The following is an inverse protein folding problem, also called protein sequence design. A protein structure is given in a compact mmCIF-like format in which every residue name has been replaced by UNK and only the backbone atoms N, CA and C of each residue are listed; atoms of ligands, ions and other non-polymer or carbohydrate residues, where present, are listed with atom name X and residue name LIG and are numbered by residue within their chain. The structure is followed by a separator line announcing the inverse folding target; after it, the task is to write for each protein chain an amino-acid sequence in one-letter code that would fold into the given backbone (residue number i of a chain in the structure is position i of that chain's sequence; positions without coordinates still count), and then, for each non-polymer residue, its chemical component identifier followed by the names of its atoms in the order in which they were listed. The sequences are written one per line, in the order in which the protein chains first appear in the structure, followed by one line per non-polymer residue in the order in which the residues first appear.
data_IF_096326021273
#
_entry.id   IF_096326021273
#
_cell.length_a   1.000
_cell.length_b   1.000
_cell.length_c   1.000
_cell.angle_alpha   90.00
_cell.angle_beta   90.00
_cell.angle_gamma   90.00
#
_symmetry.space_group_name_H-M   'P 1'
#
loop_
_entity.id
_entity.type
_entity.pdbx_description
1 polymer ?
#
# COMPACT_ATOMS: atom_id res chain seq x y z
N UNK A 1 10.01 -5.53 -34.21
CA UNK A 1 11.03 -5.16 -33.39
C UNK A 1 11.19 -3.65 -33.38
N UNK A 2 10.56 -3.12 -32.25
CA UNK A 2 11.25 -3.29 -30.66
C UNK A 2 10.19 -3.48 -29.88
N UNK A 3 9.97 -4.09 -28.48
CA UNK A 3 8.76 -4.09 -27.39
C UNK A 3 9.11 -3.15 -27.01
N UNK A 4 7.89 -2.58 -26.25
CA UNK A 4 7.82 -1.89 -24.81
C UNK A 4 6.53 -2.64 -24.03
N UNK A 5 6.74 -3.30 -23.67
CA UNK A 5 6.49 -4.18 -22.42
C UNK A 5 5.48 -2.84 -21.73
N UNK A 6 4.15 -2.89 -21.48
CA UNK A 6 3.12 -2.11 -20.79
C UNK A 6 3.53 -2.59 -19.17
N UNK A 7 4.20 -1.64 -18.78
CA UNK A 7 4.06 -1.97 -17.18
C UNK A 7 3.42 -2.26 -16.38
N UNK A 8 3.31 -3.55 -15.74
CA UNK A 8 1.64 -3.75 -14.87
C UNK A 8 2.16 -3.08 -13.45
N UNK A 9 1.84 -1.74 -13.39
CA UNK A 9 1.95 -1.22 -12.21
C UNK A 9 0.75 -2.27 -11.49
N UNK A 10 0.89 -2.96 -10.68
CA UNK A 10 0.25 -3.53 -10.26
C UNK A 10 -0.52 -3.08 -9.01
N UNK A 11 -1.53 -3.03 -8.59
CA UNK A 11 -1.87 -2.13 -7.47
C UNK A 11 -1.70 -2.60 -6.44
N UNK A 12 -0.80 -1.62 -5.54
CA UNK A 12 -0.01 -2.10 -4.27
C UNK A 12 -0.99 -2.41 -3.35
N UNK A 13 -2.28 -2.46 -3.17
CA UNK A 13 -3.54 -3.13 -2.23
C UNK A 13 -4.02 -4.89 -2.72
N UNK A 14 -3.10 -5.20 -3.69
CA UNK A 14 -3.97 -6.33 -4.42
C UNK A 14 -2.25 -7.37 -3.58
N UNK A 15 -1.05 -6.77 -4.18
CA UNK A 15 0.20 -7.36 -3.84
C UNK A 15 0.40 -7.38 -2.21
N UNK A 16 -0.20 -6.61 -1.19
CA UNK A 16 -0.58 -6.81 -0.14
C UNK A 16 -1.18 -7.97 0.46
N UNK A 17 -2.19 -8.47 -0.34
CA UNK A 17 -3.07 -9.85 0.33
C UNK A 17 -2.17 -10.90 -0.27
N UNK A 18 -1.17 -11.00 -0.94
CA UNK A 18 -0.43 -11.79 -1.23
C UNK A 18 0.25 -12.57 -0.32
N UNK A 19 1.32 -11.81 0.08
CA UNK A 19 2.15 -11.92 1.10
C UNK A 19 2.07 -12.32 2.40
N UNK A 20 0.41 -12.21 2.91
CA UNK A 20 -0.09 -13.38 4.53
C UNK A 20 -0.30 -14.28 3.82
N UNK A 21 0.61 -15.48 2.88
CA UNK A 21 -0.43 -16.45 2.77
C UNK A 21 1.45 -17.14 3.68
N UNK A 22 1.63 -17.46 5.06
CA UNK A 22 2.29 -18.07 5.87
C UNK A 22 2.18 -19.52 5.53
N UNK A 23 3.40 -20.01 5.77
CA UNK A 23 3.00 -21.75 5.94
C UNK A 23 2.36 -22.42 7.07
N UNK A 24 1.08 -22.94 6.94
CA UNK A 24 -0.20 -23.31 7.92
C UNK A 24 0.81 -24.81 8.01
N UNK A 25 1.70 -24.78 9.04
CA UNK A 25 2.62 -26.17 9.82
C UNK A 25 0.89 -26.77 10.90
N UNK A 26 1.06 -27.83 11.04
CA UNK A 26 -0.38 -28.48 11.25
C UNK A 26 -0.38 -28.87 12.90
N UNK A 27 -1.56 -28.78 12.88
CA UNK A 27 -2.44 -29.82 14.00
C UNK A 27 -3.90 -29.79 13.55
N UNK A 28 -4.24 -30.93 13.70
CA UNK A 28 -5.68 -31.26 13.60
C UNK A 28 -6.77 -31.16 14.62
N UNK A 29 -7.65 -29.92 14.82
CA UNK A 29 -8.85 -29.59 15.60
C UNK A 29 -9.47 -29.08 14.75
N UNK A 30 -10.68 -29.63 13.91
CA UNK A 30 -11.58 -28.75 12.97
C UNK A 30 -11.55 -27.74 12.51
N UNK A 31 -12.22 -27.99 10.97
CA UNK A 31 -11.68 -26.61 10.36
C UNK A 31 -12.99 -25.63 10.85
N UNK A 32 -12.71 -24.46 11.49
CA UNK A 32 -13.05 -23.49 11.60
C UNK A 32 -13.64 -22.92 10.61
N UNK A 33 -14.96 -23.07 9.96
CA UNK A 33 -15.70 -22.14 9.01
C UNK A 33 -15.12 -21.18 8.98
N UNK A 34 -14.73 -19.83 8.11
CA UNK A 34 -14.65 -18.31 8.38
C UNK A 34 -16.54 -18.27 8.01
N UNK A 35 -16.86 -18.11 9.01
CA UNK A 35 -18.43 -17.31 8.39
C UNK A 35 -18.09 -16.13 8.51
N UNK A 36 -18.91 -15.62 7.63
CA UNK A 36 -18.78 -14.07 7.66
C UNK A 36 -19.60 -13.13 8.44
N UNK A 37 -20.04 -14.09 9.14
CA UNK A 37 -20.55 -13.33 10.74
C UNK A 37 -19.78 -12.95 11.64
N UNK A 38 -19.80 -11.85 12.69
CA UNK A 38 -19.36 -11.67 13.74
C UNK A 38 -20.07 -12.54 14.97
N UNK A 39 -18.79 -13.82 15.80
CA UNK A 39 -19.54 -14.36 16.63
C UNK A 39 -20.02 -13.42 17.95
N UNK A 40 -21.08 -13.99 18.51
CA UNK A 40 -22.10 -13.17 19.21
C UNK A 40 -21.90 -13.91 21.02
N UNK A 41 -21.41 -15.13 20.97
CA UNK A 41 -21.03 -16.04 22.22
C UNK A 41 -20.32 -15.76 23.12
N UNK A 42 -21.19 -15.72 24.56
CA UNK A 42 -20.43 -15.21 25.88
C UNK A 42 -19.19 -15.44 25.70
N UNK A 43 -18.27 -16.59 25.12
CA UNK A 43 -17.02 -16.87 25.06
C UNK A 43 -16.24 -16.99 24.09
N UNK A 44 -16.95 -16.16 23.18
CA UNK A 44 -16.10 -15.44 21.70
C UNK A 44 -15.24 -14.50 21.79
N UNK A 45 -14.87 -14.32 22.73
CA UNK A 45 -13.81 -13.35 22.51
C UNK A 45 -12.72 -13.52 21.88
N UNK A 46 -12.16 -14.61 21.90
CA UNK A 46 -10.65 -15.34 21.02
C UNK A 46 -11.22 -14.66 19.58
N UNK A 47 -12.24 -15.04 19.13
CA UNK A 47 -12.51 -14.86 17.92
C UNK A 47 -12.37 -13.28 17.34
N UNK A 48 -13.14 -12.83 18.08
CA UNK A 48 -13.54 -11.33 18.08
C UNK A 48 -12.22 -10.88 17.77
N UNK A 49 -11.24 -10.79 18.74
CA UNK A 49 -9.67 -10.60 18.74
C UNK A 49 -9.36 -10.41 17.14
N UNK A 50 -9.13 -12.10 16.88
CA UNK A 50 -8.53 -12.56 15.83
C UNK A 50 -9.52 -11.77 14.12
N UNK A 51 -10.69 -11.42 14.57
CA UNK A 51 -11.70 -10.97 13.60
C UNK A 51 -10.89 -9.36 13.34
N UNK A 52 -10.94 -8.85 14.07
CA UNK A 52 -10.92 -7.00 14.40
C UNK A 52 -9.55 -7.11 14.16
N UNK A 53 -8.71 -7.61 14.62
CA UNK A 53 -6.99 -7.75 13.71
C UNK A 53 -7.20 -8.05 12.33
N UNK A 54 -7.96 -8.71 11.82
CA UNK A 54 -7.46 -9.39 10.40
C UNK A 54 -8.60 -7.65 9.46
N UNK A 55 -9.37 -7.23 10.13
CA UNK A 55 -10.42 -6.38 9.72
C UNK A 55 -9.28 -4.62 9.84
N UNK A 56 -8.17 -4.84 10.45
CA UNK A 56 -7.55 -3.63 11.05
C UNK A 56 -6.59 -3.25 9.60
N UNK A 57 -6.63 -4.60 9.38
CA UNK A 57 -5.67 -4.44 7.71
C UNK A 57 -6.36 -4.30 6.60
N UNK A 58 -7.42 -3.80 6.51
CA UNK A 58 -7.99 -3.28 5.53
C UNK A 58 -8.22 -1.57 5.36
N UNK A 59 -7.59 -1.17 6.63
CA UNK A 59 -7.76 -0.01 6.81
C UNK A 59 -6.43 0.82 6.17
N UNK A 60 -6.69 1.66 5.20
CA UNK A 60 -5.01 2.26 4.31
C UNK A 60 -3.87 2.61 5.17
N UNK A 61 -4.56 3.18 5.71
CA UNK A 61 -3.99 4.24 6.91
C UNK A 61 -3.04 3.50 8.19
N UNK A 62 -3.68 2.41 8.84
CA UNK A 62 -3.17 1.39 9.70
C UNK A 62 -1.73 0.73 8.47
N UNK A 63 -2.36 -0.01 7.68
CA UNK A 63 -1.93 -0.70 6.94
C UNK A 63 -0.16 0.11 6.11
N UNK A 64 -0.40 1.56 6.08
CA UNK A 64 0.52 2.55 5.62
C UNK A 64 2.01 2.60 6.95
N UNK A 65 0.83 3.07 7.90
CA UNK A 65 1.74 2.88 9.31
C UNK A 65 2.48 1.83 9.80
N UNK A 66 1.84 0.76 9.30
CA UNK A 66 2.83 -0.35 10.26
C UNK A 66 4.27 -1.11 9.68
N UNK A 67 3.51 -0.36 7.69
CA UNK A 67 4.91 -0.77 7.58
C UNK A 67 5.82 0.14 6.80
N UNK A 68 6.00 1.48 8.00
CA UNK A 68 6.53 2.43 7.55
C UNK A 68 6.89 2.92 5.86
N UNK A 69 5.48 2.79 5.32
CA UNK A 69 5.67 2.94 3.32
C UNK A 69 5.67 4.43 2.89
N UNK A 70 5.78 5.25 4.06
CA UNK A 70 6.34 6.66 4.03
C UNK A 70 7.72 7.24 4.19
N UNK A 71 7.87 6.62 5.21
CA UNK A 71 9.76 6.38 5.44
C UNK A 71 10.80 5.88 4.17
N UNK A 72 9.97 4.87 4.07
CA UNK A 72 10.58 3.92 3.03
C UNK A 72 10.79 4.58 1.34
N UNK A 73 9.39 5.56 1.08
CA UNK A 73 9.48 5.95 -0.77
C UNK A 73 9.30 7.51 -0.16
N UNK A 74 9.21 8.37 0.60
CA UNK A 74 9.71 9.81 0.40
C UNK A 74 11.11 10.03 0.30
N UNK A 75 11.54 10.94 -0.53
CA UNK A 75 12.57 11.46 -1.25
C UNK A 75 13.20 11.83 0.00
N UNK A 76 12.89 12.95 0.52
CA UNK A 76 13.13 13.84 1.79
C UNK A 76 13.25 12.87 3.24
N UNK A 77 12.78 11.80 3.35
CA UNK A 77 13.07 10.58 4.26
C UNK A 77 11.95 11.56 5.89
N UNK A 78 11.31 12.08 5.33
CA UNK A 78 10.43 12.31 6.35
C UNK A 78 10.80 13.67 6.83
N UNK A 79 12.03 14.58 6.06
CA UNK A 79 11.97 16.17 6.25
C UNK A 79 10.99 17.02 5.81
N UNK A 80 11.08 18.24 6.39
CA UNK A 80 10.20 19.53 6.58
C UNK A 80 10.54 20.13 5.45
N UNK A 81 11.80 19.86 4.79
CA UNK A 81 12.73 20.90 3.58
C UNK A 81 13.99 19.79 3.05
N UNK A 82 14.40 19.92 2.12
CA UNK A 82 15.45 19.59 1.65
C UNK A 82 16.24 21.06 0.63
N UNK A 83 17.46 20.32 0.23
CA UNK A 83 18.70 20.97 -0.74
C UNK A 83 18.48 19.89 -1.94
N UNK A 84 19.16 21.03 -2.76
CA UNK A 84 19.15 20.00 -4.60
C UNK A 84 19.69 20.55 -5.32
N UNK A 85 20.15 20.50 -6.54
CA UNK A 85 20.78 20.85 -7.34
C UNK A 85 20.13 21.08 -8.65
N UNK A 86 20.44 22.04 -9.44
CA UNK A 86 18.92 21.91 -10.27
C UNK A 86 19.74 21.13 -11.35
N UNK A 87 19.54 20.11 -12.87
CA UNK A 87 19.85 19.49 -13.51
C UNK A 87 19.71 19.89 -15.04
N UNK A 88 18.19 19.87 -14.97
CA UNK A 88 17.55 20.42 -16.27
C UNK A 88 16.19 20.89 -16.31
N UNK A 89 15.85 22.43 -17.33
CA UNK A 89 15.01 23.13 -17.09
C UNK A 89 13.91 22.12 -17.67
N UNK A 90 12.46 21.63 -17.69
CA UNK A 90 11.85 20.96 -18.08
C UNK A 90 10.15 21.99 -18.26
N UNK A 91 9.45 21.77 -19.21
CA UNK A 91 8.11 22.11 -19.55
C UNK A 91 7.22 21.15 -19.22
N UNK A 92 6.27 20.91 -18.69
CA UNK A 92 5.10 20.00 -18.26
C UNK A 92 3.86 20.70 -19.30
N UNK A 93 3.14 19.90 -19.44
CA UNK A 93 1.73 20.55 -20.16
C UNK A 93 1.28 20.55 -19.15
N UNK A 94 0.00 21.12 -19.11
CA UNK A 94 -1.10 20.89 -18.28
C UNK A 94 -1.89 20.02 -18.64
N UNK A 95 -2.68 18.99 -17.51
CA UNK A 95 -3.37 18.04 -17.98
C UNK A 95 -4.98 18.78 -18.96
N UNK A 96 -5.11 18.38 -20.11
CA UNK A 96 -6.45 18.50 -20.94
C UNK A 96 -7.90 18.60 -19.57
N UNK A 97 -8.05 19.78 -19.89
CA UNK A 97 -8.67 20.59 -20.87
C UNK A 97 -8.00 21.82 -21.40
N UNK A 98 -6.77 22.15 -20.31
CA UNK A 98 -5.85 23.06 -20.79
C UNK A 98 -4.77 23.13 -21.20
N UNK A 99 -4.50 24.14 -22.09
CA UNK A 99 -3.68 24.14 -23.44
C UNK A 99 -1.98 25.08 -22.51
N UNK A 100 -1.44 24.85 -21.32
CA UNK A 100 -0.31 25.57 -20.94
C UNK A 100 0.51 25.31 -20.74
N UNK A 101 1.21 25.58 -20.46
CA UNK A 101 2.64 25.41 -20.60
C UNK A 101 3.38 25.67 -18.95
N UNK A 102 3.58 24.32 -17.60
CA UNK A 102 3.89 24.87 -16.36
C UNK A 102 5.48 24.76 -17.15
N UNK A 103 6.79 26.05 -16.04
CA UNK A 103 8.03 25.57 -16.01
C UNK A 103 8.59 24.77 -14.70
N UNK A 104 8.90 23.90 -15.24
CA UNK A 104 9.82 23.28 -13.92
C UNK A 104 11.30 22.84 -13.76
N UNK A 105 11.77 22.10 -13.26
CA UNK A 105 13.58 22.16 -12.90
C UNK A 105 13.41 20.20 -12.63
N UNK A 106 14.12 20.04 -13.00
CA UNK A 106 14.42 18.25 -12.02
C UNK A 106 15.90 18.79 -11.01
N UNK A 107 15.38 18.15 -10.02
CA UNK A 107 15.99 18.21 -8.73
C UNK A 107 16.63 17.18 -8.39
N UNK A 108 18.25 17.11 -8.73
CA UNK A 108 19.34 15.59 -7.89
C UNK A 108 19.08 15.61 -6.26
#
# INVERSE_FOLDING_TARGET
MVETAADPISDPCEAVSACFAGPKKGCLSSAVRKSGYMANGKYAARKLKKDRQQRRWSDSEYARRERGLKEKSDPLEGAPQGRGIVLEKVGIEAKQPNSAIRKCVRVS
#
